data_IF_075387252370
#
_entry.id   IF_075387252370
#
_cell.length_a   1.000
_cell.length_b   1.000
_cell.length_c   1.000
_cell.angle_alpha   90.00
_cell.angle_beta   90.00
_cell.angle_gamma   90.00
#
_symmetry.space_group_name_H-M   'P 1'
#
loop_
_entity.id
_entity.type
_entity.pdbx_description
1 polymer ?
#
# COMPACT_ATOMS: atom_id res chain seq x y z
N UNK A 1 -7.16 19.43 8.47
CA UNK A 1 -5.38 19.36 9.01
C UNK A 1 -4.90 19.25 8.35
N UNK A 2 -4.51 19.70 7.21
CA UNK A 2 -3.73 19.65 5.80
C UNK A 2 -2.49 20.71 5.70
N UNK A 3 -2.49 21.60 6.92
CA UNK A 3 -1.78 23.11 6.58
C UNK A 3 -0.58 23.13 7.44
N UNK A 4 -0.23 21.71 8.38
CA UNK A 4 1.06 21.86 9.13
C UNK A 4 2.51 21.02 8.86
N UNK A 5 2.02 20.23 7.25
CA UNK A 5 3.51 19.26 7.07
C UNK A 5 3.78 20.07 6.29
N UNK A 6 3.44 21.64 5.42
CA UNK A 6 4.00 22.00 4.33
C UNK A 6 4.82 22.93 4.94
N UNK A 7 5.28 23.00 5.64
CA UNK A 7 5.78 23.95 6.50
C UNK A 7 7.32 23.83 6.79
N UNK A 8 7.57 22.13 7.00
CA UNK A 8 9.04 21.56 7.90
C UNK A 8 9.84 21.54 6.77
N UNK A 9 9.59 21.44 5.39
CA UNK A 9 11.00 21.39 4.11
C UNK A 9 11.17 22.43 3.53
N UNK A 10 10.88 23.77 3.93
CA UNK A 10 11.82 24.80 3.64
C UNK A 10 12.41 25.65 4.65
N UNK A 11 12.90 25.15 5.47
CA UNK A 11 13.38 25.71 6.63
C UNK A 11 15.12 25.54 6.81
N UNK A 12 15.42 24.33 5.95
CA UNK A 12 16.77 23.11 6.13
C UNK A 12 17.52 23.93 5.14
N UNK A 13 17.52 24.72 4.21
CA UNK A 13 18.44 25.35 3.54
C UNK A 13 19.09 26.60 3.61
N UNK A 14 19.24 27.11 4.29
CA UNK A 14 19.68 28.54 4.61
C UNK A 14 20.62 28.95 5.92
N UNK A 15 21.49 27.86 6.95
CA UNK A 15 22.71 27.75 7.67
C UNK A 15 23.50 27.48 7.66
N UNK A 16 24.55 27.64 6.02
CA UNK A 16 25.70 28.04 6.16
C UNK A 16 26.62 29.04 6.31
N UNK A 17 26.82 29.39 7.49
CA UNK A 17 27.51 30.42 7.85
C UNK A 17 27.98 30.64 8.81
N UNK A 18 29.69 30.48 8.68
CA UNK A 18 30.88 30.47 9.40
C UNK A 18 30.89 29.92 10.86
N UNK A 19 31.41 28.89 11.21
CA UNK A 19 31.91 28.92 12.47
C UNK A 19 33.75 28.87 11.92
N UNK A 20 34.40 29.52 12.45
CA UNK A 20 36.43 29.48 12.73
C UNK A 20 36.03 28.11 13.64
N UNK A 21 37.47 27.45 13.11
CA UNK A 21 37.61 26.51 13.89
C UNK A 21 38.62 27.10 14.73
N UNK A 22 38.67 27.05 16.00
CA UNK A 22 39.91 27.15 16.75
C UNK A 22 40.40 25.48 17.03
N UNK A 23 41.37 25.67 16.89
CA UNK A 23 42.69 24.67 16.63
C UNK A 23 42.49 24.05 18.47
N UNK A 24 42.40 22.84 18.77
CA UNK A 24 43.26 23.16 20.23
C UNK A 24 44.51 21.66 19.65
N UNK A 25 45.40 22.77 20.83
CA UNK A 25 47.31 22.01 20.17
C UNK A 25 46.77 20.57 21.49
N UNK A 26 47.87 19.84 20.70
CA UNK A 26 48.54 18.30 21.96
C UNK A 26 47.39 16.96 21.51
N UNK A 27 47.41 16.34 20.92
CA UNK A 27 46.87 15.13 20.78
C UNK A 27 48.19 14.47 20.52
N UNK A 28 48.41 13.57 21.37
CA UNK A 28 49.60 12.22 21.41
C UNK A 28 48.87 11.30 20.29
N UNK A 29 49.95 10.99 19.11
CA UNK A 29 49.66 10.20 18.13
C UNK A 29 49.46 8.87 18.74
N UNK A 30 48.06 8.32 19.30
CA UNK A 30 48.27 7.38 18.63
C UNK A 30 47.94 6.21 17.75
N UNK A 31 49.38 5.83 16.95
CA UNK A 31 49.00 4.50 15.99
C UNK A 31 48.45 3.93 15.68
N UNK A 32 47.28 3.84 15.47
CA UNK A 32 46.14 2.98 15.27
C UNK A 32 46.81 1.89 14.18
N UNK A 33 46.67 0.79 14.28
CA UNK A 33 47.12 -0.41 13.22
C UNK A 33 46.02 -0.08 11.69
N UNK A 34 46.94 0.43 10.52
CA UNK A 34 46.72 0.41 9.43
C UNK A 34 45.93 -1.19 8.62
N UNK A 35 45.12 -1.37 9.06
CA UNK A 35 43.56 -2.56 8.35
C UNK A 35 42.72 -1.83 8.33
N UNK A 36 42.05 -1.89 7.07
CA UNK A 36 40.97 -1.43 7.11
C UNK A 36 39.88 -2.57 7.39
N UNK A 37 39.42 -2.32 8.45
CA UNK A 37 38.13 -3.39 8.63
C UNK A 37 37.27 -3.04 7.69
N UNK A 38 36.46 -4.05 7.00
CA UNK A 38 36.11 -4.10 5.84
C UNK A 38 34.73 -3.92 6.57
N UNK A 39 34.42 -5.16 7.34
CA UNK A 39 33.26 -5.61 7.86
C UNK A 39 33.79 -5.90 9.36
N UNK A 40 32.81 -5.99 10.35
CA UNK A 40 33.02 -6.77 11.35
C UNK A 40 31.64 -7.92 12.02
N UNK A 41 32.43 -9.13 11.90
CA UNK A 41 31.05 -10.15 12.21
C UNK A 41 30.93 -9.84 13.98
N UNK A 42 29.80 -9.76 14.51
CA UNK A 42 29.34 -9.69 15.54
C UNK A 42 29.00 -10.61 16.20
N UNK A 43 27.52 -11.50 15.28
CA UNK A 43 27.30 -12.47 16.21
C UNK A 43 27.97 -13.74 14.62
N UNK A 44 27.67 -15.12 15.61
CA UNK A 44 27.93 -16.05 14.66
C UNK A 44 26.48 -16.95 15.38
N UNK A 45 25.64 -17.83 14.21
CA UNK A 45 24.43 -18.47 14.49
C UNK A 45 24.48 -19.69 13.72
N UNK A 46 25.18 -21.06 13.81
CA UNK A 46 25.34 -22.36 13.20
C UNK A 46 26.44 -21.73 11.96
N UNK A 47 25.99 -21.91 10.94
CA UNK A 47 27.58 -21.82 9.97
C UNK A 47 27.22 -20.11 9.54
N UNK A 48 26.55 -19.00 10.13
CA UNK A 48 25.96 -17.66 9.49
C UNK A 48 26.65 -17.05 10.36
N UNK A 49 27.39 -16.13 9.59
CA UNK A 49 27.92 -14.65 10.47
C UNK A 49 26.69 -13.66 9.95
N UNK A 50 26.55 -12.87 10.78
CA UNK A 50 25.62 -11.64 11.48
C UNK A 50 26.67 -10.79 11.17
N UNK A 51 26.81 -9.63 10.03
CA UNK A 51 27.99 -8.70 10.48
C UNK A 51 27.18 -7.16 10.89
N UNK A 52 28.41 -6.34 11.33
CA UNK A 52 27.69 -4.83 11.64
C UNK A 52 26.90 -4.14 11.02
N UNK A 53 27.19 -4.32 9.53
CA UNK A 53 26.90 -3.97 8.35
C UNK A 53 25.15 -3.97 7.84
N UNK A 54 24.84 -5.18 8.44
CA UNK A 54 23.47 -5.84 8.45
C UNK A 54 22.45 -5.41 9.50
N UNK A 55 22.71 -5.25 10.66
CA UNK A 55 22.30 -4.43 11.72
C UNK A 55 22.20 -2.89 11.06
N UNK A 56 23.49 -2.43 10.54
CA UNK A 56 22.75 -0.76 10.44
C UNK A 56 22.16 -0.73 9.10
N UNK A 57 21.92 -1.67 8.07
CA UNK A 57 21.12 -1.51 7.13
C UNK A 57 19.45 -1.97 7.41
N UNK A 58 19.28 -2.88 8.33
CA UNK A 58 18.52 -3.39 8.95
C UNK A 58 17.77 -1.89 10.03
N UNK A 59 18.70 -1.19 10.64
CA UNK A 59 18.43 0.01 11.15
C UNK A 59 17.72 0.97 10.37
N UNK A 60 18.34 1.63 9.54
CA UNK A 60 17.86 2.16 8.68
C UNK A 60 16.65 1.96 7.69
N UNK A 61 16.45 0.69 7.30
CA UNK A 61 15.33 0.35 6.72
C UNK A 61 13.98 0.64 7.60
N UNK A 62 13.83 0.22 9.39
CA UNK A 62 13.48 0.04 9.96
C UNK A 62 13.18 1.56 10.53
N UNK A 63 13.88 2.61 10.35
CA UNK A 63 13.71 4.17 10.54
C UNK A 63 13.05 4.79 9.23
N UNK A 64 13.20 4.57 7.97
CA UNK A 64 12.49 4.77 6.79
C UNK A 64 10.82 4.24 6.94
N UNK A 65 10.77 2.81 7.80
CA UNK A 65 9.43 2.62 7.74
C UNK A 65 8.46 3.09 8.73
N UNK A 66 9.52 3.62 9.50
CA UNK A 66 8.44 4.22 11.24
C UNK A 66 8.39 3.07 11.76
N UNK A 67 9.18 2.12 12.32
CA UNK A 67 9.87 0.76 12.45
C UNK A 67 9.99 1.35 14.25
N UNK A 68 9.40 1.34 15.23
CA UNK A 68 9.75 1.33 16.60
C UNK A 68 10.49 -0.12 17.47
N UNK A 69 11.39 0.11 17.83
CA UNK A 69 12.37 -1.17 18.13
C UNK A 69 11.99 -1.30 20.03
N UNK A 70 11.01 -3.18 19.93
CA UNK A 70 11.43 -3.44 21.30
C UNK A 70 12.57 -2.99 22.23
N UNK A 71 12.97 -2.64 23.33
CA UNK A 71 14.53 -2.13 24.08
C UNK A 71 15.12 -1.70 23.19
N UNK A 72 16.14 -1.79 23.36
CA UNK A 72 17.39 -1.16 22.76
C UNK A 72 17.48 -1.57 21.52
N UNK A 73 17.75 -0.92 20.45
CA UNK A 73 18.13 -1.30 19.20
C UNK A 73 19.67 -1.57 18.80
N UNK A 74 20.23 -1.21 19.70
CA UNK A 74 21.73 -1.91 19.20
C UNK A 74 21.71 -3.34 20.00
N UNK A 75 20.70 -3.76 20.80
CA UNK A 75 20.93 -5.15 21.44
C UNK A 75 19.73 -6.25 20.63
N UNK A 76 18.08 -5.67 20.25
CA UNK A 76 17.21 -5.94 19.55
C UNK A 76 17.40 -6.25 18.26
N UNK A 77 18.06 -5.59 17.44
CA UNK A 77 18.48 -5.18 15.98
C UNK A 77 19.24 -6.81 15.71
N UNK A 78 20.32 -6.87 16.45
CA UNK A 78 20.97 -8.45 16.33
C UNK A 78 20.15 -9.41 16.41
N UNK A 79 19.83 -9.67 17.76
CA UNK A 79 19.36 -10.41 18.53
C UNK A 79 17.77 -11.01 17.11
N UNK A 80 17.05 -10.00 16.78
CA UNK A 80 16.03 -10.42 15.66
C UNK A 80 16.42 -10.86 14.50
N UNK A 81 18.54 -10.27 13.59
CA UNK A 81 18.78 -11.34 12.57
C UNK A 81 18.97 -12.43 13.20
N UNK A 82 19.79 -12.32 14.19
CA UNK A 82 20.23 -13.75 14.52
C UNK A 82 18.43 -14.69 14.56
N UNK A 83 17.41 -14.67 14.93
CA UNK A 83 16.00 -15.35 15.01
C UNK A 83 15.62 -15.85 13.73
N UNK A 84 15.84 -14.46 12.65
CA UNK A 84 15.65 -15.33 11.40
C UNK A 84 16.94 -15.84 10.83
N UNK A 85 17.88 -16.04 11.26
CA UNK A 85 18.95 -17.04 11.00
C UNK A 85 18.87 -18.50 11.55
N UNK A 86 18.07 -18.41 11.87
CA UNK A 86 17.70 -20.09 13.14
C UNK A 86 16.64 -20.98 12.21
N UNK A 87 15.67 -19.57 11.86
CA UNK A 87 14.47 -20.22 10.96
C UNK A 87 15.12 -20.77 9.65
N UNK A 88 15.86 -19.56 9.13
CA UNK A 88 16.27 -20.03 7.27
C UNK A 88 17.07 -21.53 7.63
N UNK A 89 18.14 -21.32 8.28
CA UNK A 89 18.67 -22.74 8.30
C UNK A 89 17.90 -23.81 8.81
N UNK A 90 17.05 -23.89 9.87
CA UNK A 90 15.76 -25.09 9.95
C UNK A 90 15.04 -25.45 8.53
N UNK A 91 14.72 -23.72 7.65
CA UNK A 91 14.08 -24.20 6.30
C UNK A 91 15.22 -24.53 5.69
N UNK A 92 15.99 -24.49 5.27
CA UNK A 92 16.89 -25.06 4.89
C UNK A 92 17.27 -26.79 5.09
N UNK A 93 17.26 -26.91 6.22
CA UNK A 93 17.12 -28.41 6.37
C UNK A 93 16.19 -29.29 6.35
N UNK A 94 14.97 -28.48 6.81
CA UNK A 94 13.55 -29.22 6.09
C UNK A 94 12.86 -29.18 4.65
N UNK A 95 14.22 -28.30 4.08
CA UNK A 95 13.55 -28.46 2.28
C UNK A 95 12.02 -27.63 2.44
N UNK A 96 12.22 -26.12 3.12
CA UNK A 96 11.07 -25.14 2.84
C UNK A 96 11.00 -24.76 0.96
N UNK A 97 10.12 -25.56 0.62
CA UNK A 97 9.53 -25.43 -1.13
C UNK A 97 9.63 -23.71 -1.32
N UNK A 98 10.07 -22.65 -1.86
CA UNK A 98 9.91 -21.93 -2.47
C UNK A 98 9.80 -21.56 -3.89
N UNK A 99 9.10 -21.14 -4.55
CA UNK A 99 9.05 -21.88 -6.17
C UNK A 99 9.31 -20.03 -6.90
N UNK A 100 10.56 -20.29 -7.48
CA UNK A 100 10.99 -19.09 -8.62
C UNK A 100 9.95 -18.22 -8.98
N UNK A 101 8.93 -18.77 -9.68
CA UNK A 101 7.80 -18.10 -9.62
C UNK A 101 7.36 -17.05 -8.93
N UNK A 102 6.73 -17.54 -7.59
CA UNK A 102 6.54 -16.68 -6.65
C UNK A 102 7.62 -15.15 -6.22
N UNK A 103 8.75 -15.38 -6.24
CA UNK A 103 10.26 -15.12 -6.13
C UNK A 103 10.18 -13.93 -7.23
N UNK A 104 9.91 -14.02 -8.38
CA UNK A 104 9.79 -13.74 -9.42
C UNK A 104 9.07 -12.28 -9.82
N UNK A 105 7.36 -12.75 -9.42
CA UNK A 105 6.60 -11.89 -9.10
C UNK A 105 6.53 -10.89 -7.78
N UNK A 106 6.74 -11.61 -6.83
CA UNK A 106 7.16 -10.50 -5.60
C UNK A 106 8.18 -9.38 -5.67
N UNK A 107 9.73 -9.84 -6.57
CA UNK A 107 10.33 -9.52 -6.76
C UNK A 107 10.30 -8.05 -7.59
N UNK A 108 9.98 -8.22 -8.78
CA UNK A 108 9.02 -7.41 -9.98
C UNK A 108 7.91 -6.57 -9.18
N UNK A 109 7.07 -6.75 -8.30
CA UNK A 109 6.07 -6.44 -7.53
C UNK A 109 7.14 -5.06 -6.87
N UNK A 110 7.95 -5.16 -5.99
CA UNK A 110 8.92 -4.61 -5.27
C UNK A 110 9.50 -3.53 -6.41
N UNK A 111 10.51 -4.00 -7.04
CA UNK A 111 11.07 -2.94 -8.44
C UNK A 111 10.20 -1.91 -8.48
N UNK A 112 9.00 -1.83 -9.10
CA UNK A 112 8.17 -1.66 -9.48
C UNK A 112 7.63 -0.15 -8.33
N UNK A 113 6.92 -0.69 -7.34
CA UNK A 113 7.65 0.08 -5.92
C UNK A 113 8.07 0.93 -6.17
N UNK A 114 9.68 0.74 -5.89
CA UNK A 114 11.08 1.41 -5.81
C UNK A 114 10.96 2.32 -7.22
N UNK A 115 10.90 1.95 -8.27
CA UNK A 115 10.83 2.70 -9.25
C UNK A 115 9.52 3.82 -9.44
N UNK A 116 8.49 3.50 -8.87
CA UNK A 116 7.52 4.75 -8.29
C UNK A 116 7.50 5.39 -7.88
N UNK A 117 8.32 5.17 -6.28
CA UNK A 117 8.58 6.15 -5.49
C UNK A 117 9.78 6.99 -5.89
N UNK A 118 11.04 6.57 -6.44
CA UNK A 118 12.16 7.42 -6.72
C UNK A 118 11.88 7.95 -8.09
N UNK A 119 11.03 7.48 -9.12
CA UNK A 119 10.48 8.34 -9.34
C UNK A 119 10.82 7.95 -11.40
N UNK A 120 12.39 7.23 -11.48
CA UNK A 120 12.45 6.23 -12.71
C UNK A 120 13.66 5.61 -12.04
N UNK A 121 13.31 4.10 -13.15
CA UNK A 121 14.71 3.32 -13.12
C UNK A 121 16.07 3.67 -13.06
N UNK A 122 16.35 4.65 -13.67
CA UNK A 122 17.84 5.52 -13.85
C UNK A 122 18.39 5.53 -12.24
N UNK A 123 17.25 6.62 -12.13
CA UNK A 123 17.83 7.37 -10.55
C UNK A 123 17.86 5.79 -9.77
N UNK A 124 17.14 4.96 -9.75
CA UNK A 124 16.83 3.87 -8.99
C UNK A 124 18.19 3.39 -9.16
N UNK A 125 18.89 2.99 -10.43
CA UNK A 125 20.34 2.62 -10.59
C UNK A 125 21.20 3.48 -10.41
N UNK A 126 21.25 4.90 -9.85
CA UNK A 126 22.12 5.75 -9.93
C UNK A 126 21.83 5.29 -8.08
N UNK A 127 20.99 5.65 -6.93
CA UNK A 127 21.11 5.54 -5.52
C UNK A 127 21.35 4.27 -5.37
N UNK A 128 21.50 3.06 -6.35
CA UNK A 128 22.20 1.83 -6.01
C UNK A 128 23.59 1.48 -6.00
N UNK A 129 23.90 2.22 -7.18
CA UNK A 129 25.21 2.48 -7.57
C UNK A 129 25.13 0.96 -8.34
N UNK A 130 24.28 0.63 -8.94
CA UNK A 130 24.24 -1.06 -9.84
C UNK A 130 23.13 -0.87 -10.94
N UNK A 131 23.21 -1.84 -11.35
CA UNK A 131 22.42 -1.81 -12.99
C UNK A 131 21.45 -2.25 -12.40
N UNK A 132 19.82 -2.30 -12.59
CA UNK A 132 18.94 -3.14 -12.48
C UNK A 132 18.61 -4.54 -12.32
N UNK A 133 18.98 -5.15 -13.43
CA UNK A 133 19.67 -6.37 -13.42
C UNK A 133 21.02 -6.69 -12.32
N UNK A 134 21.52 -6.25 -11.86
CA UNK A 134 21.87 -6.67 -10.42
C UNK A 134 21.20 -6.34 -9.60
N UNK A 135 20.44 -5.05 -8.83
CA UNK A 135 19.36 -5.53 -8.15
C UNK A 135 18.02 -6.13 -7.80
N UNK A 136 17.81 -6.54 -9.09
CA UNK A 136 17.46 -7.84 -9.29
C UNK A 136 17.44 -9.10 -8.69
N UNK A 137 18.63 -9.36 -8.57
CA UNK A 137 19.82 -10.40 -8.63
C UNK A 137 19.59 -10.58 -7.24
N UNK A 138 19.84 -9.40 -6.82
CA UNK A 138 20.34 -9.06 -4.67
C UNK A 138 18.98 -9.20 -4.27
N UNK A 139 17.56 -8.76 -4.43
CA UNK A 139 16.32 -9.09 -4.29
C UNK A 139 15.99 -9.92 -4.45
N UNK A 140 16.45 -10.84 -5.67
CA UNK A 140 16.07 -12.08 -5.82
C UNK A 140 16.31 -13.44 -4.01
N UNK A 141 17.60 -13.24 -3.94
CA UNK A 141 18.16 -13.68 -2.91
C UNK A 141 18.00 -13.49 -1.96
N UNK A 142 17.23 -12.33 -1.24
CA UNK A 142 16.81 -11.64 0.19
C UNK A 142 15.73 -12.25 0.00
N UNK A 143 14.64 -12.05 -1.05
CA UNK A 143 13.38 -12.15 -0.95
C UNK A 143 13.19 -13.86 -0.83
N UNK A 144 13.61 -14.77 -1.15
CA UNK A 144 14.10 -16.34 -1.19
C UNK A 144 14.27 -16.67 -0.12
N UNK A 145 14.97 -16.27 0.88
CA UNK A 145 15.29 -16.21 2.46
C UNK A 145 14.07 -15.97 3.32
N UNK A 146 13.55 -14.70 3.03
CA UNK A 146 12.63 -14.08 3.51
C UNK A 146 11.63 -14.97 3.65
N UNK A 147 11.05 -15.45 2.18
CA UNK A 147 9.79 -16.62 2.02
C UNK A 147 10.11 -17.52 2.43
N UNK A 148 11.40 -18.33 2.60
CA UNK A 148 11.83 -19.23 3.58
C UNK A 148 11.67 -19.46 4.66
N UNK A 149 12.36 -18.74 5.62
CA UNK A 149 11.61 -18.05 6.56
C UNK A 149 10.63 -18.01 6.95
N UNK A 150 9.76 -16.94 6.30
CA UNK A 150 7.82 -17.24 6.68
C UNK A 150 7.00 -18.36 6.15
N UNK A 151 7.70 -19.32 5.35
CA UNK A 151 7.16 -20.87 5.31
C UNK A 151 7.50 -21.87 6.63
N UNK A 152 8.59 -21.86 6.77
CA UNK A 152 9.05 -21.72 8.49
C UNK A 152 8.13 -21.78 9.27
N UNK A 153 7.97 -20.58 9.32
CA UNK A 153 7.21 -20.45 11.20
C UNK A 153 6.09 -20.70 10.62
N UNK A 154 5.35 -20.81 8.96
CA UNK A 154 4.07 -21.11 9.17
C UNK A 154 3.64 -22.64 8.71
N UNK A 155 4.72 -23.24 8.99
CA UNK A 155 5.17 -24.95 8.84
C UNK A 155 4.61 -25.22 10.32
N UNK A 156 5.85 -24.57 10.93
CA UNK A 156 5.38 -24.92 12.77
C UNK A 156 3.99 -24.32 13.40
N UNK A 157 3.31 -23.60 13.07
CA UNK A 157 2.09 -23.01 13.63
C UNK A 157 0.80 -23.79 12.59
N UNK A 158 1.17 -24.59 11.51
CA UNK A 158 0.39 -24.77 10.24
C UNK A 158 -1.16 -25.69 11.59
N UNK A 159 -0.85 -26.77 12.15
CA UNK A 159 -1.34 -27.49 12.72
C UNK A 159 -1.82 -27.19 14.48
N UNK A 160 -1.55 -26.06 14.64
CA UNK A 160 -1.96 -25.48 15.81
C UNK A 160 -3.66 -24.65 15.81
N UNK A 161 -4.35 -25.16 16.66
CA UNK A 161 -6.04 -25.24 16.71
C UNK A 161 -5.97 -24.56 18.04
N UNK A 162 -7.26 -24.19 18.18
CA UNK A 162 -7.90 -23.80 19.64
C UNK A 162 -9.43 -24.05 19.60
N UNK A 163 -9.74 -24.95 20.31
CA UNK A 163 -10.89 -25.46 20.74
C UNK A 163 -11.92 -24.21 21.31
N UNK A 164 -13.25 -24.50 21.28
CA UNK A 164 -14.11 -23.67 22.14
C UNK A 164 -13.98 -23.20 23.33
N UNK A 165 -13.70 -24.49 23.91
CA UNK A 165 -13.73 -24.63 25.56
C UNK A 165 -12.42 -23.56 26.04
N UNK A 166 -11.13 -23.60 25.13
CA UNK A 166 -10.10 -23.04 25.32
C UNK A 166 -10.24 -21.51 25.64
N UNK A 167 -10.83 -21.02 24.22
CA UNK A 167 -11.68 -19.77 24.06
C UNK A 167 -11.88 -18.96 25.46
N UNK A 168 -13.28 -20.12 25.84
CA UNK A 168 -14.03 -19.66 26.89
C UNK A 168 -12.96 -19.51 28.16
N UNK A 169 -12.18 -20.90 28.06
CA UNK A 169 -11.69 -20.49 29.24
C UNK A 169 -10.50 -19.73 29.40
N UNK A 170 -10.12 -18.87 28.08
CA UNK A 170 -8.59 -17.59 28.29
C UNK A 170 -9.23 -16.75 28.75
N UNK A 171 -10.81 -16.48 28.69
CA UNK A 171 -11.36 -14.94 28.46
C UNK A 171 -12.29 -15.02 29.60
N UNK A 172 -12.70 -16.49 30.22
CA UNK A 172 -13.63 -16.73 31.89
C UNK A 172 -13.54 -15.67 32.72
N UNK A 173 -11.89 -15.21 33.12
CA UNK A 173 -11.47 -15.01 34.37
C UNK A 173 -10.27 -12.99 34.15
N UNK A 174 -11.06 -13.09 32.79
CA UNK A 174 -9.98 -11.60 32.02
C UNK A 174 -11.10 -10.73 33.15
N UNK A 175 -10.63 -9.46 33.13
CA UNK A 175 -11.47 -7.94 33.59
C UNK A 175 -11.89 -7.62 32.16
N UNK A 176 -13.05 -6.73 32.12
CA UNK A 176 -13.80 -6.34 31.59
C UNK A 176 -13.03 -5.52 30.76
N UNK A 177 -12.42 -4.55 31.44
CA UNK A 177 -11.27 -3.75 31.05
C UNK A 177 -10.63 -4.05 30.37
N UNK A 178 -9.77 -5.12 30.30
CA UNK A 178 -8.70 -6.07 29.27
C UNK A 178 -9.32 -6.80 27.99
N UNK A 179 -10.47 -7.08 28.26
CA UNK A 179 -11.23 -7.85 26.93
C UNK A 179 -10.62 -6.47 25.43
N UNK A 180 -10.71 -7.11 24.39
CA UNK A 180 -10.85 -6.61 23.22
C UNK A 180 -11.66 -5.64 22.83
N UNK A 181 -11.54 -4.63 22.43
CA UNK A 181 -12.55 -3.40 21.82
C UNK A 181 -12.84 -4.18 20.19
N UNK A 182 -14.09 -3.91 19.87
CA UNK A 182 -14.52 -4.23 18.95
C UNK A 182 -15.01 -2.60 18.10
N UNK A 183 -14.70 -2.77 17.70
CA UNK A 183 -15.08 -0.90 16.77
C UNK A 183 -16.43 -1.39 16.17
N UNK A 184 -17.18 0.04 16.09
CA UNK A 184 -18.73 -0.21 15.14
C UNK A 184 -18.23 -0.28 13.59
N UNK A 185 -19.16 -1.20 13.56
CA UNK A 185 -19.41 -2.08 12.39
C UNK A 185 -20.84 -1.53 11.44
N UNK A 186 -20.57 -0.98 10.23
CA UNK A 186 -21.93 -0.95 9.53
C UNK A 186 -21.83 -1.30 8.19
N UNK A 187 -23.22 -2.15 7.82
CA UNK A 187 -23.12 -2.54 6.38
C UNK A 187 -24.43 -0.92 5.65
N UNK A 188 -23.74 -0.29 4.45
CA UNK A 188 -24.41 0.26 4.13
C UNK A 188 -24.61 0.79 2.83
N UNK A 189 -25.79 1.00 2.05
CA UNK A 189 -25.78 0.62 0.65
C UNK A 189 -25.90 1.95 0.29
N UNK A 190 -25.29 2.46 -1.43
CA UNK A 190 -25.42 3.77 -1.79
C UNK A 190 -26.51 3.55 -3.48
N UNK A 191 -26.81 4.57 -3.37
CA UNK A 191 -27.14 5.17 -5.03
C UNK A 191 -26.45 6.23 -5.25
N UNK A 192 -25.77 6.76 -6.35
CA UNK A 192 -25.01 7.73 -6.99
C UNK A 192 -25.62 7.49 -8.03
N UNK A 193 -25.30 9.18 -8.60
CA UNK A 193 -25.64 9.68 -9.90
C UNK A 193 -24.26 10.54 -10.31
N UNK A 194 -23.79 10.16 -11.52
CA UNK A 194 -22.74 10.76 -12.12
C UNK A 194 -23.15 12.28 -13.09
N UNK A 195 -22.76 13.58 -12.31
CA UNK A 195 -23.28 14.69 -12.89
C UNK A 195 -22.53 14.88 -14.18
N UNK A 196 -23.39 15.40 -15.10
CA UNK A 196 -23.13 15.32 -16.56
C UNK A 196 -22.45 16.39 -17.29
N UNK A 197 -21.59 15.97 -17.89
CA UNK A 197 -20.06 17.26 -17.80
C UNK A 197 -20.93 17.29 -19.26
N UNK A 198 -20.77 19.01 -19.10
CA UNK A 198 -21.67 20.08 -20.50
C UNK A 198 -21.06 19.44 -21.52
N UNK A 199 -21.53 19.79 -23.09
CA UNK A 199 -20.87 19.41 -24.22
C UNK A 199 -19.41 20.51 -24.69
N UNK A 200 -19.81 21.88 -23.91
CA UNK A 200 -18.85 22.80 -24.49
C UNK A 200 -17.25 22.71 -23.47
N UNK A 201 -17.21 21.74 -22.11
CA UNK A 201 -16.68 21.68 -21.47
C UNK A 201 -15.73 20.42 -22.20
N UNK A 202 -16.51 19.30 -22.65
CA UNK A 202 -15.71 18.32 -23.04
C UNK A 202 -15.19 18.63 -24.78
N UNK A 203 -15.88 19.73 -25.30
CA UNK A 203 -15.54 20.09 -26.89
C UNK A 203 -13.95 21.19 -26.41
N UNK A 204 -14.22 21.96 -25.17
CA UNK A 204 -12.62 22.22 -24.47
C UNK A 204 -12.12 21.75 -24.14
N UNK A 205 -11.41 20.46 -23.74
CA UNK A 205 -10.60 19.35 -23.58
C UNK A 205 -10.37 18.71 -24.64
N UNK A 206 -10.99 18.41 -25.61
CA UNK A 206 -11.01 18.11 -26.89
C UNK A 206 -9.93 19.10 -27.68
N UNK A 207 -10.48 19.99 -27.71
CA UNK A 207 -9.07 21.37 -28.69
C UNK A 207 -8.52 21.54 -28.43
N UNK A 208 -8.16 21.62 -26.36
CA UNK A 208 -6.45 21.46 -25.64
C UNK A 208 -5.56 20.37 -26.30
N UNK A 209 -6.39 19.08 -26.27
CA UNK A 209 -5.66 18.05 -26.82
C UNK A 209 -4.93 18.12 -28.42
N UNK A 210 -6.24 19.07 -29.37
CA UNK A 210 -5.74 19.14 -30.55
C UNK A 210 -4.56 20.12 -30.18
N UNK A 211 -4.43 20.91 -29.81
CA UNK A 211 -3.56 22.09 -29.42
C UNK A 211 -1.93 21.65 -29.03
N UNK A 212 -2.48 20.18 -27.76
CA UNK A 212 -0.65 19.78 -27.51
C UNK A 212 -0.32 19.13 -28.96
N UNK A 213 -1.53 17.90 -29.97
CA UNK A 213 -0.92 17.63 -30.57
C UNK A 213 -0.41 18.46 -31.82
N UNK A 214 -0.53 19.35 -31.98
CA UNK A 214 0.03 20.04 -32.98
C UNK A 214 0.92 21.07 -32.60
N UNK A 215 1.14 21.23 -31.57
CA UNK A 215 2.56 21.64 -30.86
C UNK A 215 3.46 20.76 -31.09
N UNK A 216 3.26 19.34 -31.14
CA UNK A 216 3.91 18.81 -30.82
C UNK A 216 4.62 18.26 -32.55
N UNK A 217 3.71 17.87 -33.70
CA UNK A 217 3.80 17.70 -34.97
C UNK A 217 4.81 18.88 -35.64
N UNK A 218 4.51 19.99 -34.71
CA UNK A 218 5.15 21.08 -35.63
C UNK A 218 6.57 21.82 -34.94
N UNK A 219 6.81 20.49 -33.74
CA UNK A 219 8.27 20.62 -32.79
C UNK A 219 8.43 21.62 -32.23
N UNK A 220 7.48 22.35 -31.79
CA UNK A 220 7.03 23.95 -30.95
C UNK A 220 7.44 22.92 -29.10
N UNK A 221 7.14 21.20 -28.89
CA UNK A 221 6.85 21.22 -27.86
C UNK A 221 7.54 19.71 -27.48
N UNK A 222 8.20 19.53 -26.58
CA UNK A 222 8.10 18.04 -26.76
C UNK A 222 6.81 17.04 -26.13
N UNK A 223 6.41 16.04 -26.33
CA UNK A 223 5.00 15.19 -25.97
C UNK A 223 5.60 15.23 -23.97
N UNK A 224 6.67 14.69 -23.95
CA UNK A 224 6.89 14.63 -22.70
C UNK A 224 7.38 15.76 -21.55
N UNK A 225 7.60 17.20 -22.05
CA UNK A 225 7.05 18.50 -21.60
C UNK A 225 5.58 18.63 -21.33
N UNK A 226 5.06 18.90 -22.46
CA UNK A 226 3.24 18.77 -22.48
C UNK A 226 2.71 18.06 -21.58
N UNK A 227 3.19 16.49 -21.24
CA UNK A 227 2.84 15.78 -20.32
C UNK A 227 2.92 16.00 -18.73
N UNK A 228 4.29 16.54 -18.78
CA UNK A 228 4.53 16.63 -17.29
C UNK A 228 3.83 18.18 -16.88
N UNK A 229 3.35 18.88 -17.83
CA UNK A 229 2.80 20.23 -17.44
C UNK A 229 0.85 20.21 -17.52
N UNK A 230 0.58 19.15 -18.25
CA UNK A 230 -0.68 19.25 -18.63
C UNK A 230 -1.38 18.12 -18.26
N UNK A 231 -0.95 16.83 -18.25
CA UNK A 231 -1.35 15.32 -17.82
C UNK A 231 -2.04 15.64 -16.71
N UNK A 232 -3.50 14.63 -16.69
CA UNK A 232 -3.87 14.68 -15.33
C UNK A 232 -3.74 13.22 -14.78
N UNK A 233 -2.85 12.16 -15.29
CA UNK A 233 -2.71 11.20 -14.96
C UNK A 233 -1.64 11.17 -13.85
N UNK A 234 -2.11 10.77 -12.66
CA UNK A 234 -1.22 11.02 -11.14
C UNK A 234 0.16 9.67 -11.23
N UNK A 235 -0.26 9.32 -12.27
CA UNK A 235 0.25 7.92 -12.27
C UNK A 235 2.00 8.24 -12.96
N UNK A 236 1.40 8.59 -14.79
CA UNK A 236 2.51 8.84 -15.22
C UNK A 236 3.09 10.22 -15.87
N UNK A 237 2.34 11.25 -15.10
CA UNK A 237 2.05 12.88 -15.60
C UNK A 237 4.11 13.18 -15.46
N UNK A 238 4.20 13.34 -13.97
CA UNK A 238 5.57 13.18 -13.79
C UNK A 238 6.54 12.52 -14.60
N UNK A 239 6.47 11.31 -15.13
CA UNK A 239 7.61 10.51 -16.24
C UNK A 239 7.35 10.96 -17.31
N UNK A 240 6.46 12.51 -17.80
CA UNK A 240 6.33 12.73 -19.48
C UNK A 240 5.46 12.10 -19.74
N UNK A 241 4.43 11.56 -19.13
CA UNK A 241 3.27 10.86 -19.54
C UNK A 241 3.91 9.12 -19.88
N UNK A 242 5.01 8.19 -19.44
CA UNK A 242 5.51 7.43 -19.97
C UNK A 242 4.79 6.27 -19.39
N UNK A 243 3.98 5.25 -19.85
CA UNK A 243 3.57 3.68 -19.14
C UNK A 243 4.62 2.64 -19.87
N UNK A 244 5.09 1.62 -18.80
CA UNK A 244 5.96 0.93 -19.32
C UNK A 244 5.11 -0.18 -20.32
N UNK A 245 6.46 -1.42 -20.62
CA UNK A 245 5.81 -2.20 -21.40
C UNK A 245 4.49 -3.10 -20.42
N UNK A 246 3.26 -2.73 -20.86
CA UNK A 246 1.85 -3.01 -20.56
C UNK A 246 0.80 -3.76 -21.60
N UNK A 247 0.57 -5.04 -21.15
CA UNK A 247 -0.08 -5.88 -22.31
C UNK A 247 -1.72 -5.35 -21.95
N UNK A 248 -2.21 -5.87 -22.93
CA UNK A 248 -3.53 -5.52 -23.64
C UNK A 248 -4.49 -4.90 -22.91
N UNK A 249 -4.77 -6.40 -22.49
CA UNK A 249 -5.94 -6.65 -21.51
C UNK A 249 -5.45 -5.99 -19.48
N UNK A 250 -4.14 -5.13 -19.24
CA UNK A 250 -4.21 -4.02 -18.45
C UNK A 250 -4.43 -2.47 -18.83
N UNK A 251 -5.00 -2.63 -19.89
CA UNK A 251 -4.98 -1.20 -20.37
C UNK A 251 -6.49 -0.83 -20.57
N UNK A 252 -7.31 0.21 -20.02
CA UNK A 252 -8.94 0.12 -20.71
C UNK A 252 -8.68 -0.05 -22.42
N UNK A 253 -10.19 -0.53 -22.57
CA UNK A 253 -10.28 -1.35 -23.84
C UNK A 253 -10.09 -0.09 -25.10
N UNK A 254 -10.43 0.95 -24.67
CA UNK A 254 -10.69 2.18 -26.23
C UNK A 254 -8.87 2.72 -25.82
N UNK A 255 -8.29 3.14 -25.06
CA UNK A 255 -7.13 3.20 -24.77
C UNK A 255 -6.47 2.28 -25.54
N UNK A 256 -6.46 1.09 -25.40
CA UNK A 256 -5.37 -0.27 -25.61
C UNK A 256 -5.82 -0.55 -27.24
N UNK A 257 -7.32 -0.73 -27.70
CA UNK A 257 -7.41 -0.60 -29.34
C UNK A 257 -6.65 0.58 -30.35
N UNK A 258 -6.57 2.07 -29.63
CA UNK A 258 -5.45 2.84 -29.85
C UNK A 258 -3.89 2.83 -30.06
N UNK A 259 -3.78 2.67 -28.92
CA UNK A 259 -2.24 2.24 -28.79
C UNK A 259 -1.59 1.09 -29.40
N UNK A 260 -2.03 -0.22 -29.04
CA UNK A 260 -1.44 -1.43 -29.89
C UNK A 260 -1.77 -1.09 -31.78
N UNK A 261 -2.80 -0.48 -32.08
CA UNK A 261 -2.78 0.21 -33.44
C UNK A 261 -1.66 1.17 -33.78
N UNK A 262 -0.45 2.02 -33.15
CA UNK A 262 0.14 2.81 -33.52
C UNK A 262 1.01 2.00 -34.32
N UNK A 263 1.79 2.82 -35.20
CA UNK A 263 3.08 2.12 -35.77
C UNK A 263 4.42 2.79 -36.05
N UNK A 264 4.02 4.08 -36.11
CA UNK A 264 4.81 5.29 -35.96
C UNK A 264 5.45 6.01 -34.75
N UNK A 265 6.41 5.69 -33.93
CA UNK A 265 6.79 6.12 -32.80
C UNK A 265 6.75 8.32 -32.97
N UNK A 266 6.58 8.75 -33.78
CA UNK A 266 6.54 10.21 -33.97
C UNK A 266 5.41 10.88 -34.19
N UNK A 267 4.49 9.70 -34.40
CA UNK A 267 3.16 10.66 -34.41
C UNK A 267 2.21 10.11 -33.26
N UNK A 268 1.36 10.97 -33.11
CA UNK A 268 0.47 11.30 -32.10
C UNK A 268 -0.73 10.86 -32.68
N UNK A 269 -1.48 10.21 -31.44
CA UNK A 269 -2.98 9.36 -32.12
C UNK A 269 -3.79 10.57 -32.09
N UNK A 270 -5.07 9.88 -32.25
CA UNK A 270 -6.11 10.88 -32.27
C UNK A 270 -6.74 11.02 -30.94
N UNK A 271 -7.29 11.74 -30.73
CA UNK A 271 -7.87 11.51 -29.29
C UNK A 271 -9.01 10.75 -28.87
N UNK A 272 -8.42 9.53 -27.59
CA UNK A 272 -9.16 8.60 -27.37
C UNK A 272 -9.93 9.26 -26.17
N UNK A 273 -11.24 8.15 -26.02
CA UNK A 273 -12.17 8.53 -25.05
C UNK A 273 -11.92 7.57 -23.92
N UNK A 274 -11.22 7.13 -22.94
CA UNK A 274 -11.75 6.19 -22.23
C UNK A 274 -12.96 6.39 -20.90
N UNK A 275 -12.53 5.56 -19.70
CA UNK A 275 -13.17 5.53 -18.42
C UNK A 275 -12.55 7.12 -17.84
N UNK A 276 -11.54 7.15 -18.13
CA UNK A 276 -10.88 7.85 -17.14
C UNK A 276 -10.82 9.76 -18.08
N UNK A 277 -11.18 9.66 -18.71
CA UNK A 277 -11.24 11.47 -19.89
C UNK A 277 -10.68 10.69 -21.02
N UNK A 278 -10.57 12.18 -21.60
CA UNK A 278 -9.72 11.94 -22.83
C UNK A 278 -8.31 12.21 -22.95
N UNK A 279 -7.63 11.00 -23.98
CA UNK A 279 -6.34 10.97 -24.57
C UNK A 279 -5.90 11.09 -25.69
N UNK A 280 -3.91 11.36 -25.34
CA UNK A 280 -3.60 11.61 -26.67
C UNK A 280 -2.08 10.60 -26.36
N UNK A 281 -1.97 9.87 -27.39
CA UNK A 281 -0.90 8.27 -26.96
C UNK A 281 -0.16 8.63 -28.29
N UNK A 282 1.39 8.57 -27.74
CA UNK A 282 2.34 8.08 -28.74
C UNK A 282 2.78 7.07 -28.33
N UNK A 283 3.36 6.18 -29.24
CA UNK A 283 4.61 4.96 -28.87
C UNK A 283 5.54 4.80 -28.96
N UNK A 284 6.09 4.44 -27.95
CA UNK A 284 7.84 4.73 -27.81
C UNK A 284 8.16 3.04 -28.01
N UNK A 285 7.69 1.61 -27.47
CA UNK A 285 7.90 1.23 -27.98
C UNK A 285 7.45 -0.15 -28.28
N UNK A 286 7.22 -1.58 -29.20
CA UNK A 286 6.71 -2.22 -29.30
C UNK A 286 7.22 -3.72 -29.08
N UNK A 287 7.04 -4.80 -27.81
CA UNK A 287 7.66 -6.22 -27.66
C UNK A 287 6.79 -7.11 -27.65
N UNK A 288 6.93 -8.02 -28.44
CA UNK A 288 5.67 -8.93 -28.56
C UNK A 288 4.27 -8.89 -28.02
N UNK A 289 3.63 -9.26 -27.04
CA UNK A 289 2.17 -8.61 -26.85
C UNK A 289 2.20 -7.96 -26.08
N UNK A 290 3.29 -6.83 -25.74
CA UNK A 290 2.99 -5.63 -24.85
C UNK A 290 3.60 -4.20 -25.78
N UNK A 291 3.16 -3.14 -25.04
CA UNK A 291 3.57 -2.14 -25.64
C UNK A 291 3.71 -1.06 -24.60
N UNK A 292 4.90 -0.05 -25.13
CA UNK A 292 5.43 1.18 -24.02
C UNK A 292 5.11 2.29 -25.32
N UNK A 293 4.33 2.87 -23.97
CA UNK A 293 4.22 4.16 -24.91
C UNK A 293 3.73 5.22 -23.84
N UNK A 294 3.72 6.55 -24.87
CA UNK A 294 3.14 7.96 -23.45
C UNK A 294 1.86 8.12 -23.77
N UNK A 295 1.26 9.15 -22.86
CA UNK A 295 -0.25 9.42 -22.75
C UNK A 295 0.07 10.88 -22.11
N UNK A 296 -0.58 11.84 -22.87
CA UNK A 296 -1.29 12.83 -21.67
C UNK A 296 -3.07 12.84 -21.53
N UNK A 297 -3.61 13.07 -20.72
CA UNK A 297 -4.95 12.70 -20.38
C UNK A 297 -4.99 14.13 -19.47
N UNK A 298 -6.32 14.41 -20.41
CA UNK A 298 -7.38 15.70 -19.83
C UNK A 298 -8.69 14.43 -19.35
N UNK A 299 -9.77 15.51 -18.35
CA UNK A 299 -10.55 15.05 -17.64
C UNK A 299 -11.46 16.47 -17.75
N UNK A 300 -12.15 16.11 -18.40
CA UNK A 300 -13.69 17.55 -18.45
C UNK A 300 -14.25 17.77 -17.15
N UNK A 301 -14.29 18.77 -16.49
CA UNK A 301 -14.57 19.33 -14.88
C UNK A 301 -15.60 19.47 -15.39
N UNK A 302 -16.64 18.83 -14.30
CA UNK A 302 -18.06 18.83 -14.46
C UNK A 302 -18.06 20.45 -12.91
N UNK A 303 -19.28 20.68 -13.98
CA UNK A 303 -19.46 22.38 -13.25
C UNK A 303 -20.52 22.28 -12.02
N UNK A 304 -20.55 23.17 -10.80
CA UNK A 304 -21.71 23.17 -9.95
C UNK A 304 -22.80 22.98 -10.43
N UNK A 305 -23.58 23.77 -11.64
CA UNK A 305 -24.82 23.43 -12.07
C UNK A 305 -24.49 21.95 -12.01
N UNK A 306 -24.28 21.13 -12.64
CA UNK A 306 -24.30 20.23 -13.07
C UNK A 306 -24.55 19.47 -11.83
N UNK A 307 -23.74 18.90 -10.98
CA UNK A 307 -23.97 19.09 -9.75
C UNK A 307 -25.11 19.13 -9.27
N UNK A 308 -25.26 20.61 -9.16
CA UNK A 308 -26.67 20.32 -8.24
C UNK A 308 -27.88 19.73 -9.00
N UNK A 309 -27.95 20.08 -10.33
CA UNK A 309 -28.95 18.98 -10.98
C UNK A 309 -28.65 17.74 -10.62
N UNK A 310 -27.71 16.98 -10.24
CA UNK A 310 -27.92 15.66 -9.67
C UNK A 310 -28.51 15.68 -8.17
N UNK A 311 -27.89 16.40 -7.56
CA UNK A 311 -27.98 16.55 -6.18
C UNK A 311 -29.76 16.67 -6.00
N UNK A 312 -30.36 17.60 -6.52
CA UNK A 312 -31.89 17.92 -6.60
C UNK A 312 -32.15 16.53 -7.68
N UNK A 313 -31.52 16.13 -8.14
CA UNK A 313 -32.36 14.39 -9.02
C UNK A 313 -32.45 13.25 -7.54
N UNK A 314 -30.99 13.66 -6.97
CA UNK A 314 -31.46 12.33 -5.88
C UNK A 314 -32.05 12.81 -4.49
N UNK A 315 -32.09 14.40 -4.43
CA UNK A 315 -33.48 13.99 -3.26
C UNK A 315 -34.67 14.31 -3.48
N UNK A 316 -34.75 14.21 -4.66
CA UNK A 316 -36.47 13.58 -5.25
C UNK A 316 -36.19 12.40 -5.46
N UNK A 317 -35.25 11.51 -5.58
CA UNK A 317 -35.25 10.01 -5.47
C UNK A 317 -35.27 10.15 -4.46
N UNK A 318 -34.80 10.31 -2.81
CA UNK A 318 -34.76 10.37 -1.64
C UNK A 318 -36.25 10.03 -1.52
N UNK A 319 -36.52 11.51 -1.68
CA UNK A 319 -38.23 11.51 -0.73
C UNK A 319 -39.14 10.56 -1.48
N UNK A 320 -39.23 10.09 -2.74
CA UNK A 320 -39.95 8.69 -3.59
C UNK A 320 -39.45 7.65 -2.21
N UNK A 321 -38.15 7.58 -2.16
CA UNK A 321 -38.30 6.06 -1.57
C UNK A 321 -38.64 6.13 0.46
N UNK A 322 -38.52 7.56 1.11
CA UNK A 322 -39.06 7.70 2.28
C UNK A 322 -40.28 7.79 2.33
N UNK A 323 -41.62 8.52 1.38
CA UNK A 323 -42.61 8.26 0.87
C UNK A 323 -43.46 6.63 0.88
N UNK A 324 -42.20 5.92 0.37
CA UNK A 324 -42.82 4.58 0.43
C UNK A 324 -42.58 3.95 -1.14
N UNK A 325 -42.94 4.96 -2.11
CA UNK A 325 -42.94 4.91 -3.69
C UNK A 325 -42.20 3.79 -4.42
N UNK A 326 -41.07 3.37 -3.82
CA UNK A 326 -40.32 2.06 -4.14
C UNK A 326 -39.45 1.83 -3.15
N UNK A 327 -38.59 0.58 -2.91
CA UNK A 327 -37.75 0.31 -1.77
C UNK A 327 -36.16 0.87 -2.19
N UNK A 328 -35.24 1.31 -1.54
CA UNK A 328 -34.02 1.98 -1.62
C UNK A 328 -33.16 0.89 -2.66
N UNK A 329 -33.53 -0.51 -2.30
CA UNK A 329 -32.72 -1.63 -3.02
C UNK A 329 -33.05 -1.57 -4.41
N UNK A 330 -34.70 -1.30 -4.79
CA UNK A 330 -34.81 -0.95 -6.62
C UNK A 330 -34.11 0.00 -6.94
N UNK A 331 -34.21 0.91 -6.48
CA UNK A 331 -33.84 2.74 -6.51
C UNK A 331 -32.29 1.84 -6.81
N UNK A 332 -31.31 1.68 -6.23
CA UNK A 332 -30.25 1.25 -6.26
C UNK A 332 -29.87 0.74 -7.93
N UNK A 333 -30.55 -0.53 -7.97
CA UNK A 333 -30.37 -1.27 -8.95
C UNK A 333 -30.80 -0.99 -10.36
N UNK A 334 -31.94 0.62 -10.52
CA UNK A 334 -32.31 0.76 -11.71
C UNK A 334 -31.79 2.15 -12.02
N UNK A 335 -31.55 3.10 -10.51
CA UNK A 335 -31.64 4.18 -11.02
C UNK A 335 -29.89 4.61 -10.96
N UNK A 336 -29.26 4.01 -10.07
CA UNK A 336 -27.89 4.34 -9.62
C UNK A 336 -27.11 4.25 -10.84
N UNK A 337 -26.00 4.72 -10.93
CA UNK A 337 -25.25 5.23 -12.37
C UNK A 337 -23.67 3.90 -11.69
N UNK A 338 -23.58 3.58 -10.38
CA UNK A 338 -22.23 2.71 -9.69
C UNK A 338 -22.54 1.43 -9.99
N UNK A 339 -21.98 0.54 -10.87
CA UNK A 339 -21.75 -0.81 -11.67
C UNK A 339 -21.53 -1.35 -10.85
N UNK A 340 -20.71 -1.14 -9.63
CA UNK A 340 -19.90 -2.38 -8.42
C UNK A 340 -20.68 -2.28 -7.95
N UNK A 341 -21.96 -1.57 -7.19
CA UNK A 341 -22.87 -1.82 -6.33
C UNK A 341 -24.27 -1.72 -7.04
N UNK A 342 -24.72 -1.44 -7.84
CA UNK A 342 -25.99 -1.56 -8.43
C UNK A 342 -26.62 -2.78 -8.85
N UNK A 343 -25.29 -4.14 -9.17
CA UNK A 343 -25.85 -5.18 -9.27
C UNK A 343 -25.99 -5.97 -8.05
N UNK A 344 -25.90 -5.25 -6.62
CA UNK A 344 -25.67 -6.09 -5.42
C UNK A 344 -26.92 -5.09 -4.39
N UNK A 345 -27.64 -4.34 -5.50
CA UNK A 345 -28.81 -3.35 -4.41
C UNK A 345 -28.22 -2.26 -3.59
N UNK A 346 -27.07 -1.40 -4.48
CA UNK A 346 -26.59 -0.68 -3.31
C UNK A 346 -25.64 -1.21 -2.50
N UNK A 347 -25.50 -2.24 -2.21
CA UNK A 347 -24.49 -2.92 -0.61
C UNK A 347 -23.05 -2.66 -1.42
N UNK A 348 -22.62 -2.17 -0.14
CA UNK A 348 -21.36 -1.88 -0.24
C UNK A 348 -20.29 -3.02 -0.30
N UNK A 349 -19.14 -2.88 -0.82
CA UNK A 349 -18.42 -3.85 -0.44
C UNK A 349 -17.09 -3.76 -0.26
N UNK A 350 -16.64 -4.09 1.61
CA UNK A 350 -14.89 -4.25 2.00
C UNK A 350 -14.49 -5.74 1.51
N UNK A 351 -12.57 -5.01 0.87
CA UNK A 351 -11.89 -5.77 0.77
C UNK A 351 -10.51 -5.84 1.57
N UNK A 352 -10.69 -7.08 2.53
CA UNK A 352 -10.22 -7.46 3.74
C UNK A 352 -8.96 -8.35 3.39
N UNK A 353 -7.93 -8.55 4.08
CA UNK A 353 -7.07 -9.61 3.89
C UNK A 353 -7.80 -11.12 4.07
N UNK A 354 -9.17 -11.16 4.66
CA UNK A 354 -9.78 -12.24 5.23
C UNK A 354 -10.92 -12.66 3.80
N UNK A 355 -10.77 -11.75 3.21
CA UNK A 355 -11.77 -12.03 2.08
C UNK A 355 -12.79 -10.58 1.61
N UNK A 356 -14.34 -10.92 0.94
CA UNK A 356 -14.83 -9.66 0.67
C UNK A 356 -16.03 -9.86 1.35
N UNK A 357 -16.26 -8.68 2.17
CA UNK A 357 -17.33 -8.10 3.35
C UNK A 357 -18.40 -7.19 3.10
N UNK A 358 -19.22 -7.18 3.18
CA UNK A 358 -20.60 -5.78 3.31
C UNK A 358 -20.24 -5.00 4.66
N UNK A 359 -19.07 -5.45 5.39
CA UNK A 359 -18.76 -4.87 6.25
C UNK A 359 -17.99 -3.99 6.90
N UNK A 360 -18.19 -2.79 7.22
CA UNK A 360 -16.91 -2.04 7.75
C UNK A 360 -16.87 -1.00 8.85
N UNK A 361 -15.81 -1.19 9.27
CA UNK A 361 -15.39 -0.44 10.44
C UNK A 361 -15.73 1.11 9.69
N UNK A 362 -16.05 2.32 10.42
CA UNK A 362 -16.54 3.86 10.17
C UNK A 362 -14.81 4.10 9.48
N UNK A 363 -13.58 3.56 9.85
CA UNK A 363 -12.45 4.05 9.16
C UNK A 363 -12.17 3.73 7.91
N UNK A 364 -12.74 2.70 7.69
CA UNK A 364 -12.77 2.21 6.33
C UNK A 364 -13.66 2.37 5.17
N UNK A 365 -14.45 3.31 5.44
CA UNK A 365 -15.62 4.14 4.65
C UNK A 365 -14.84 5.22 3.80
N UNK A 366 -15.39 5.63 2.19
CA UNK A 366 -14.81 7.03 2.40
C UNK A 366 -15.05 7.85 3.30
N UNK A 367 -14.29 8.91 3.48
CA UNK A 367 -14.78 10.33 4.77
C UNK A 367 -16.25 11.01 4.44
N UNK A 368 -16.61 10.92 3.23
CA UNK A 368 -17.73 11.46 2.78
C UNK A 368 -19.08 10.73 3.03
N UNK A 369 -18.93 9.32 2.79
CA UNK A 369 -19.99 8.16 3.50
C UNK A 369 -19.76 7.60 5.01
N UNK A 370 -18.46 7.72 5.32
CA UNK A 370 -18.39 7.84 6.82
C UNK A 370 -19.34 9.06 7.90
N UNK A 371 -18.80 10.12 7.09
CA UNK A 371 -19.37 11.55 7.51
C UNK A 371 -21.66 11.32 7.77
N UNK A 372 -22.04 10.60 6.42
CA UNK A 372 -22.94 10.83 5.99
C UNK A 372 -23.80 9.84 6.84
N UNK A 373 -23.08 8.87 7.24
CA UNK A 373 -23.73 7.76 8.14
C UNK A 373 -23.76 7.63 9.54
N UNK A 374 -22.56 8.61 9.76
CA UNK A 374 -22.52 8.46 11.26
C UNK A 374 -23.64 8.95 12.08
N UNK A 375 -24.29 9.96 11.38
CA UNK A 375 -25.71 10.28 12.27
C UNK A 375 -27.26 9.90 11.73
N UNK A 376 -26.66 8.56 11.16
CA UNK A 376 -28.32 7.72 10.47
C UNK A 376 -28.23 6.97 11.47
N UNK A 377 -29.73 7.17 11.71
CA UNK A 377 -30.03 5.81 12.17
C UNK A 377 -30.35 3.87 11.36
N UNK A 378 -30.65 3.04 12.16
CA UNK A 378 -30.49 1.96 11.29
C UNK A 378 -31.94 1.85 10.10
N UNK A 379 -31.71 2.11 8.86
CA UNK A 379 -32.89 1.66 7.75
C UNK A 379 -32.70 3.52 7.45
N UNK A 380 -32.33 4.57 8.07
CA UNK A 380 -32.67 5.90 7.53
C UNK A 380 -31.33 6.42 6.41
N UNK A 381 -31.51 7.24 5.82
CA UNK A 381 -31.28 7.94 4.16
C UNK A 381 -30.80 9.03 4.50
N UNK A 382 -29.39 9.51 4.18
CA UNK A 382 -28.69 10.28 4.06
C UNK A 382 -29.45 11.65 3.58
N UNK A 383 -29.18 12.86 3.34
CA UNK A 383 -29.35 13.70 2.19
C UNK A 383 -28.21 13.71 0.96
N UNK A 384 -28.50 14.03 0.17
CA UNK A 384 -27.53 13.84 -1.01
C UNK A 384 -26.29 15.18 -0.33
N UNK A 385 -25.07 14.24 -1.01
CA UNK A 385 -23.92 14.65 -0.68
C UNK A 385 -23.05 14.44 -2.13
N UNK A 386 -21.98 14.85 -2.11
CA UNK A 386 -20.68 14.97 -3.13
C UNK A 386 -19.54 13.73 -2.62
N UNK A 387 -19.33 13.35 -3.40
CA UNK A 387 -17.53 12.03 -3.20
C UNK A 387 -16.56 12.53 -4.56
N UNK A 388 -15.60 11.78 -3.83
CA UNK A 388 -15.09 11.04 -5.09
C UNK A 388 -14.96 9.68 -4.77
N UNK A 389 -15.38 9.13 -6.29
CA UNK A 389 -15.31 7.71 -6.65
C UNK A 389 -13.87 7.13 -6.88
N UNK A 390 -13.58 5.96 -6.85
CA UNK A 390 -12.46 5.15 -6.72
C UNK A 390 -11.77 5.34 -7.76
N UNK A 391 -12.53 5.64 -8.89
CA UNK A 391 -11.47 6.07 -10.32
C UNK A 391 -11.38 7.58 -10.49
N UNK A 392 -11.62 8.63 -8.97
CA UNK A 392 -11.33 9.86 -8.97
C UNK A 392 -12.42 10.59 -9.87
N UNK A 393 -13.35 10.24 -9.94
CA UNK A 393 -14.69 11.18 -10.34
C UNK A 393 -15.18 11.78 -9.46
N UNK A 394 -15.95 12.95 -9.77
CA UNK A 394 -17.02 13.75 -8.91
C UNK A 394 -18.29 12.77 -8.81
N UNK A 395 -19.07 12.10 -7.95
CA UNK A 395 -20.30 11.75 -8.32
C UNK A 395 -21.21 12.30 -6.80
N UNK A 396 -22.42 12.52 -7.36
CA UNK A 396 -23.38 12.77 -5.85
C UNK A 396 -23.94 11.23 -5.57
N UNK A 397 -24.09 11.49 -4.63
CA UNK A 397 -24.49 10.01 -3.82
C UNK A 397 -25.48 10.28 -2.32
N UNK A 398 -26.58 9.00 -2.04
CA UNK A 398 -27.13 9.16 -1.06
C UNK A 398 -26.86 7.84 -0.68
N UNK A 399 -26.52 7.95 0.64
CA UNK A 399 -26.64 6.39 1.37
C UNK A 399 -27.43 6.12 2.57
N UNK A 400 -28.18 5.10 2.71
CA UNK A 400 -28.90 4.03 3.42
C UNK A 400 -28.13 2.85 4.66
N UNK A 401 -28.27 3.68 5.73
CA UNK A 401 -27.71 2.41 6.52
C UNK A 401 -28.19 1.28 6.87
N UNK A 402 -27.87 0.31 6.62
CA UNK A 402 -28.48 -1.20 6.27
C UNK A 402 -28.55 -1.55 7.92
N UNK A 403 -27.63 -2.07 8.08
CA UNK A 403 -27.03 -2.18 10.01
C UNK A 403 -26.00 -1.16 10.42
N UNK A 404 -26.27 -1.47 11.85
CA UNK A 404 -25.22 -1.15 12.37
C UNK A 404 -25.06 -1.90 13.89
N UNK A 405 -23.54 -2.06 13.53
CA UNK A 405 -22.74 -3.04 15.68
C UNK A 405 -22.09 -2.29 15.98
N UNK A 406 -22.48 -1.51 17.14
CA UNK A 406 -22.28 -0.59 18.03
C UNK A 406 -20.51 -0.87 18.51
N UNK A 407 -19.96 -0.09 18.98
CA UNK A 407 -18.57 -0.67 19.36
C UNK A 407 -18.59 -0.94 20.67
N UNK A 408 -17.87 -1.78 21.73
CA UNK A 408 -18.51 -2.83 22.87
C UNK A 408 -17.31 -3.01 22.98
N UNK A 409 -17.24 -3.93 24.20
CA UNK A 409 -15.88 -5.07 24.67
C UNK A 409 -16.32 -6.08 24.15
N UNK A 410 -15.30 -7.14 23.53
CA UNK A 410 -15.70 -8.26 22.59
C UNK A 410 -16.84 -9.48 24.13
N UNK A 411 -17.71 -9.65 23.40
CA UNK A 411 -18.79 -10.97 24.11
C UNK A 411 -17.87 -12.43 22.83
N UNK A 412 -18.28 -13.60 24.24
CA UNK A 412 -18.07 -14.68 23.81
C UNK A 412 -19.27 -15.21 22.96
N UNK A 413 -20.35 -14.74 22.97
CA UNK A 413 -21.68 -15.01 22.31
C UNK A 413 -21.46 -14.23 20.93
N UNK A 414 -21.05 -13.24 20.75
CA UNK A 414 -21.21 -12.16 19.30
C UNK A 414 -20.08 -12.43 18.54
N UNK A 415 -18.77 -12.19 19.59
CA UNK A 415 -17.44 -12.14 18.60
C UNK A 415 -16.16 -12.83 18.73
N UNK A 416 -17.25 -14.55 18.80
CA UNK A 416 -16.79 -15.45 19.11
C UNK A 416 -15.29 -15.56 18.24
N UNK A 417 -14.95 -15.54 17.13
CA UNK A 417 -14.17 -15.53 16.53
C UNK A 417 -13.21 -14.60 16.28
N UNK A 418 -13.43 -13.95 16.75
CA UNK A 418 -12.43 -12.14 16.67
C UNK A 418 -11.44 -12.85 18.14
N UNK A 419 -12.23 -13.32 19.30
CA UNK A 419 -11.76 -13.51 20.15
C UNK A 419 -10.66 -15.05 19.81
N UNK A 420 -11.30 -16.10 19.21
CA UNK A 420 -10.66 -17.56 18.89
C UNK A 420 -9.24 -16.86 18.11
N UNK A 421 -9.73 -15.99 17.07
CA UNK A 421 -8.50 -15.44 16.73
C UNK A 421 -7.31 -15.28 17.48
N UNK A 422 -7.49 -14.15 18.42
CA UNK A 422 -6.58 -13.76 19.64
C UNK A 422 -5.95 -14.91 19.90
N UNK A 423 -6.79 -15.79 20.66
CA UNK A 423 -5.92 -16.54 21.70
C UNK A 423 -5.28 -17.82 20.50
N UNK A 424 -5.82 -17.99 19.27
CA UNK A 424 -4.89 -18.65 18.13
C UNK A 424 -3.09 -18.07 17.90
N UNK A 425 -3.39 -16.77 17.59
CA UNK A 425 -2.62 -15.84 17.56
C UNK A 425 -1.42 -15.91 18.47
N UNK A 426 -1.85 -15.93 19.95
CA UNK A 426 -1.01 -15.95 20.68
C UNK A 426 -0.47 -17.23 21.26
N UNK A 427 -1.31 -18.37 21.06
CA UNK A 427 -0.43 -20.09 20.86
C UNK A 427 0.51 -19.64 20.27
N UNK A 428 -0.18 -19.49 18.40
CA UNK A 428 0.79 -19.60 17.57
C UNK A 428 2.37 -18.77 18.20
N UNK A 429 2.34 -17.82 18.27
CA UNK A 429 3.72 -16.70 19.10
C UNK A 429 4.03 -17.33 20.35
N UNK A 430 3.42 -18.23 20.96
CA UNK A 430 4.25 -19.06 22.31
C UNK A 430 4.96 -20.52 21.38
N UNK A 431 4.57 -21.35 20.64
CA UNK A 431 4.82 -22.29 19.98
C UNK A 431 6.29 -21.68 19.21
N UNK A 432 6.32 -20.47 19.01
CA UNK A 432 7.36 -20.17 18.21
C UNK A 432 8.40 -19.86 19.16
N UNK A 433 8.18 -18.97 20.07
CA UNK A 433 8.97 -18.59 21.24
C UNK A 433 9.60 -19.51 21.85
N UNK A 434 8.67 -20.71 21.77
CA UNK A 434 9.55 -22.00 22.44
C UNK A 434 10.45 -22.42 21.97
N UNK A 435 10.13 -22.44 20.19
CA UNK A 435 10.93 -23.31 19.18
C UNK A 435 12.15 -22.38 19.09
N UNK A 436 11.97 -21.44 19.20
CA UNK A 436 13.45 -20.40 19.08
C UNK A 436 14.38 -21.12 20.54
N UNK A 437 13.70 -20.27 21.55
CA UNK A 437 14.56 -20.60 22.76
C UNK A 437 15.40 -22.20 22.60
N UNK A 438 14.95 -23.41 22.30
CA UNK A 438 15.01 -24.64 22.35
C UNK A 438 15.85 -24.88 20.78
N UNK A 439 16.08 -24.02 19.67
CA UNK A 439 16.64 -23.61 18.78
C UNK A 439 18.11 -23.21 18.72
N UNK A 440 18.42 -22.06 19.68
CA UNK A 440 19.25 -21.50 20.64
C UNK A 440 20.07 -22.08 21.47
N UNK A 441 19.83 -23.21 22.27
CA UNK A 441 20.25 -23.95 22.77
C UNK A 441 20.78 -25.22 21.99
N UNK A 442 20.32 -25.81 20.86
CA UNK A 442 21.28 -27.07 19.70
C UNK A 442 21.55 -26.11 18.90
N UNK A 443 22.21 -24.91 18.55
CA UNK A 443 22.74 -24.28 17.81
C UNK A 443 23.76 -23.49 18.10
N UNK A 444 24.87 -23.60 17.56
CA UNK A 444 26.73 -22.84 17.87
C UNK A 444 26.07 -21.63 17.49
N UNK A 445 26.37 -20.62 18.80
CA UNK A 445 26.03 -19.42 19.06
C UNK A 445 27.53 -18.83 19.39
N UNK A 446 27.60 -17.61 18.69
CA UNK A 446 28.96 -16.85 19.34
C UNK A 446 28.50 -15.46 19.08
N UNK A 447 28.79 -14.78 19.84
CA UNK A 447 28.19 -13.49 20.29
C UNK A 447 29.32 -12.40 21.06
N UNK A 448 29.63 -11.45 19.69
CA UNK A 448 30.56 -10.47 20.48
C UNK A 448 29.97 -9.73 21.92
N UNK A 449 31.78 -9.41 22.92
CA UNK A 449 31.28 -9.44 24.00
C UNK A 449 30.70 -8.04 24.39
N UNK A 450 30.76 -6.90 23.42
CA UNK A 450 29.83 -5.79 23.68
C UNK A 450 27.67 -6.10 23.89
N UNK A 451 27.56 -7.37 23.43
CA UNK A 451 26.21 -7.56 23.02
C UNK A 451 25.76 -8.45 24.58
N UNK A 452 26.86 -9.09 25.37
CA UNK A 452 26.64 -9.88 26.46
C UNK A 452 25.80 -9.50 27.29
N UNK A 453 25.82 -8.49 28.01
CA UNK A 453 25.25 -7.23 28.91
C UNK A 453 23.54 -7.11 28.13
N UNK A 454 23.14 -7.47 27.02
CA UNK A 454 21.88 -7.26 26.48
C UNK A 454 20.72 -7.40 27.44
N UNK A 455 19.61 -7.12 27.32
CA UNK A 455 18.28 -7.63 27.72
C UNK A 455 17.83 -8.20 26.44
N UNK A 456 17.75 -9.54 26.00
CA UNK A 456 17.44 -10.05 24.97
C UNK A 456 15.64 -10.86 25.00
N UNK A 457 14.88 -10.86 23.81
CA UNK A 457 13.61 -11.17 24.23
C UNK A 457 13.62 -12.73 24.07
N UNK A 458 14.81 -13.66 23.84
CA UNK A 458 15.18 -15.18 23.78
C UNK A 458 15.75 -15.31 25.11
N UNK A 459 15.50 -16.16 25.53
CA UNK A 459 17.04 -17.23 26.66
C UNK A 459 17.93 -17.76 26.27
N UNK A 460 19.09 -17.90 26.80
CA UNK A 460 20.12 -18.92 26.04
C UNK A 460 21.02 -18.22 25.31
N UNK A 461 21.20 -16.83 24.53
CA UNK A 461 21.86 -16.61 23.85
C UNK A 461 23.38 -16.58 24.26
N UNK A 462 23.38 -16.14 25.94
CA UNK A 462 24.92 -15.87 26.44
C UNK A 462 25.06 -16.92 27.21
N UNK A 463 26.29 -17.86 26.84
CA UNK A 463 26.35 -19.41 27.70
C UNK A 463 27.94 -18.74 28.20
#
# INVERSE_FOLDING_TARGET
>A
MSKRIFVLLVILVSLFSLVKAQQPKDSTVVTTPTGTTVDEVIWVVGDEAILLSDVEAMRIQGQQEGLRWHGNPDCSIPEQIAVQKLYLNQAIIDSVEVTDSEIAQGVEQYLENMISMIGSREKLEEYHKKSLSQIRADLRESYRERQMVQGMQQKLVKDITVSPAEVRRYFKDMPQDSLPFVPTEVEVQIITQQPKVEQEEINRVKEELRDYTDRINKGESSFQTLARLYSEDPGTARRGGELDYTGRGMLDPAFANVAFGLTDPKRVSKIVESEFGFHIIQLIDKRGDKIKVRHILRKPVVNDEAINKALTRLDSIRTDIVDGKFPFEAGASIISDDKDTRNNQGLMANVTQEGRTSRFKMADLPSEVARAVDTLSVGGISKPFTMINERGKTVCAIVKLKSRIDGHKATITEDFQILKNLVLAKRRNQVLHDWVVKRIKSTYVRINERYRDCDFEYEGWVR
#
